data_IF_284426902828
#
_entry.id   IF_284426902828
#
_cell.length_a   1.000
_cell.length_b   1.000
_cell.length_c   1.000
_cell.angle_alpha   90.00
_cell.angle_beta   90.00
_cell.angle_gamma   90.00
#
_symmetry.space_group_name_H-M   'P 1'
#
loop_
_entity.id
_entity.type
_entity.pdbx_description
1 polymer ?
#
# COMPACT_ATOMS: atom_id res chain seq x y z
N UNK A 1 -15.87 23.88 25.95
CA UNK A 1 -14.35 23.83 26.43
C UNK A 1 -14.23 22.41 25.73
N UNK A 2 -13.44 22.35 24.89
CA UNK A 2 -12.40 20.83 25.47
C UNK A 2 -11.68 20.95 24.06
N UNK A 3 -10.19 21.47 24.86
CA UNK A 3 -9.16 20.62 25.64
C UNK A 3 -8.43 19.84 24.77
N UNK A 4 -7.57 19.99 24.46
CA UNK A 4 -6.39 18.88 23.17
C UNK A 4 -5.89 18.18 24.79
N UNK A 5 -5.57 17.03 24.48
CA UNK A 5 -4.72 16.29 25.31
C UNK A 5 -3.25 16.06 24.50
N UNK A 6 -2.23 16.68 25.27
CA UNK A 6 -0.65 16.19 24.92
C UNK A 6 -0.56 15.17 25.27
N UNK A 7 -0.07 14.30 24.79
CA UNK A 7 0.71 12.66 25.42
C UNK A 7 1.99 12.62 25.08
N UNK A 8 2.74 12.85 26.49
CA UNK A 8 4.24 12.96 26.37
C UNK A 8 4.82 11.78 26.94
N UNK A 9 5.33 10.86 26.36
CA UNK A 9 5.44 9.89 26.37
C UNK A 9 7.26 9.38 26.85
N UNK A 10 7.38 9.02 27.74
CA UNK A 10 9.56 8.98 28.07
C UNK A 10 9.59 7.28 28.00
N UNK A 11 9.96 6.89 26.78
CA UNK A 11 10.42 5.59 26.94
C UNK A 11 11.74 4.72 27.03
N UNK A 12 11.89 3.80 28.15
CA UNK A 12 13.31 4.02 28.02
C UNK A 12 14.41 2.89 27.14
N UNK A 13 15.30 2.53 26.47
CA UNK A 13 16.21 2.43 25.23
C UNK A 13 15.87 0.75 25.22
N UNK A 14 15.15 0.13 24.34
CA UNK A 14 15.11 -0.83 24.02
C UNK A 14 13.89 -1.69 24.61
N UNK A 15 12.30 -1.03 24.98
CA UNK A 15 11.49 -1.77 24.95
C UNK A 15 10.26 -1.33 23.92
N UNK A 16 9.65 -1.82 22.58
CA UNK A 16 8.58 -1.75 22.41
C UNK A 16 7.62 -1.49 22.82
N UNK A 17 6.28 -0.19 23.06
CA UNK A 17 5.30 -0.29 23.25
C UNK A 17 4.22 -0.06 22.15
N UNK A 18 3.05 -0.81 22.63
CA UNK A 18 1.74 -0.93 21.87
C UNK A 18 0.44 0.48 22.24
N UNK A 19 -0.01 1.22 21.40
CA UNK A 19 -1.13 1.94 21.80
C UNK A 19 -2.34 1.39 21.40
N UNK A 20 -2.96 1.42 21.90
CA UNK A 20 -5.11 1.24 21.63
C UNK A 20 -5.63 2.35 21.93
N UNK A 21 -6.33 3.03 21.43
CA UNK A 21 -7.44 3.56 21.78
C UNK A 21 -8.46 3.27 20.84
N UNK A 22 -9.35 2.38 20.54
CA UNK A 22 -10.92 2.14 20.26
C UNK A 22 -12.10 3.69 20.34
N UNK A 23 -12.94 3.25 19.61
CA UNK A 23 -14.01 4.19 19.11
C UNK A 23 -14.93 4.06 19.99
N UNK A 24 -15.51 5.24 19.94
CA UNK A 24 -16.17 6.41 21.15
C UNK A 24 -17.61 5.08 21.89
N UNK A 25 -17.71 5.55 22.58
CA UNK A 25 -18.31 4.59 24.16
C UNK A 25 -20.11 4.50 23.28
N UNK A 26 -20.62 3.52 22.89
CA UNK A 26 -21.85 3.13 23.33
C UNK A 26 -21.99 2.24 24.87
N UNK A 27 -23.27 2.14 25.25
CA UNK A 27 -23.49 2.28 26.81
C UNK A 27 -23.51 0.98 26.84
N UNK A 28 -23.21 0.49 27.93
CA UNK A 28 -23.19 -1.23 28.66
C UNK A 28 -24.17 -2.05 27.76
N UNK A 29 -23.56 -3.23 27.14
CA UNK A 29 -24.28 -4.71 27.07
C UNK A 29 -24.00 -5.04 25.90
N UNK A 30 -23.24 -6.92 26.01
CA UNK A 30 -22.96 -7.69 25.33
C UNK A 30 -21.72 -8.11 24.86
N UNK A 31 -20.51 -8.93 25.27
CA UNK A 31 -19.58 -9.05 25.23
C UNK A 31 -19.21 -9.79 23.97
N UNK A 32 -18.19 -9.76 22.99
CA UNK A 32 -17.98 -11.00 22.20
C UNK A 32 -16.82 -10.70 22.15
N UNK A 33 -16.29 -11.91 22.37
CA UNK A 33 -14.99 -12.20 23.13
C UNK A 33 -13.13 -11.57 21.55
N UNK A 34 -12.27 -11.13 22.54
CA UNK A 34 -11.44 -11.24 21.60
C UNK A 34 -10.56 -12.70 21.48
N UNK A 35 -10.51 -13.57 20.27
CA UNK A 35 -9.00 -13.94 20.08
C UNK A 35 -8.27 -13.66 18.56
N UNK A 36 -7.01 -12.96 18.90
CA UNK A 36 -6.49 -12.61 17.66
C UNK A 36 -5.01 -13.28 18.35
N UNK A 37 -4.48 -14.05 18.00
CA UNK A 37 -3.50 -15.09 18.64
C UNK A 37 -2.32 -14.73 17.47
N UNK A 38 -1.38 -14.20 18.17
CA UNK A 38 0.04 -13.50 17.93
C UNK A 38 0.80 -14.42 16.76
N UNK A 39 0.72 -13.93 15.29
CA UNK A 39 1.46 -14.63 14.08
C UNK A 39 2.37 -13.73 14.36
N UNK A 40 3.64 -14.56 14.91
CA UNK A 40 4.72 -14.10 14.46
C UNK A 40 5.15 -13.99 12.93
N UNK A 41 5.71 -12.88 12.41
CA UNK A 41 5.98 -13.10 10.94
C UNK A 41 7.46 -14.43 10.73
N UNK A 42 6.80 -15.16 9.66
CA UNK A 42 8.58 -16.05 9.02
C UNK A 42 9.58 -15.13 8.69
N UNK A 43 10.51 -15.68 9.02
CA UNK A 43 12.14 -14.76 8.67
C UNK A 43 11.72 -14.90 7.09
N UNK A 44 11.50 -13.94 6.62
CA UNK A 44 11.60 -13.61 4.86
C UNK A 44 11.44 -11.94 4.76
N UNK A 45 11.82 -11.28 3.86
CA UNK A 45 12.09 -9.76 3.46
C UNK A 45 10.18 -9.11 2.80
N UNK A 46 9.60 -8.21 3.60
CA UNK A 46 8.62 -8.07 3.81
C UNK A 46 8.20 -6.30 3.09
N UNK A 47 7.52 -5.60 2.49
CA UNK A 47 7.52 -4.56 2.40
C UNK A 47 6.56 -3.51 3.18
N UNK A 48 6.84 -2.10 3.69
CA UNK A 48 6.23 -1.74 4.54
C UNK A 48 5.42 -0.25 3.27
N UNK A 49 4.59 0.11 3.23
CA UNK A 49 3.57 0.90 3.03
C UNK A 49 2.11 2.03 4.57
N UNK A 50 3.18 3.37 4.43
CA UNK A 50 2.28 3.81 5.61
C UNK A 50 1.80 5.24 4.61
N UNK A 51 -0.09 5.27 4.87
CA UNK A 51 -0.80 6.05 4.64
C UNK A 51 -1.69 7.09 5.64
N UNK A 52 -2.38 8.18 4.90
CA UNK A 52 -3.04 9.30 5.94
C UNK A 52 -4.33 9.32 5.29
N UNK A 53 -5.55 9.65 5.92
CA UNK A 53 -6.61 10.00 5.43
C UNK A 53 -7.15 11.74 5.92
N UNK A 54 -7.36 12.72 4.89
CA UNK A 54 -7.65 14.03 4.96
C UNK A 54 -8.74 14.59 5.46
N UNK A 55 -9.75 14.03 6.79
CA UNK A 55 -10.71 14.29 7.28
C UNK A 55 -10.34 15.16 9.23
N UNK A 56 -8.89 14.98 9.09
CA UNK A 56 -8.54 15.81 10.67
C UNK A 56 -7.89 17.36 10.66
N UNK A 57 -8.62 18.02 11.25
CA UNK A 57 -7.39 19.64 11.49
C UNK A 57 -6.67 19.37 11.91
N UNK A 58 -5.09 19.72 11.28
CA UNK A 58 -3.59 19.61 11.14
C UNK A 58 -3.15 18.32 12.10
N UNK A 59 -3.04 17.41 11.53
CA UNK A 59 -2.06 16.69 12.34
C UNK A 59 -2.20 15.46 11.77
N UNK A 60 -1.18 14.47 10.83
CA UNK A 60 -0.44 13.24 10.40
C UNK A 60 -1.01 12.54 11.35
N UNK A 61 -2.18 12.06 10.73
CA UNK A 61 -2.74 10.68 11.30
C UNK A 61 -2.38 9.68 10.51
N UNK A 62 -1.34 9.01 10.88
CA UNK A 62 -1.19 7.39 9.80
C UNK A 62 -2.10 6.37 9.93
N UNK A 63 -3.35 6.36 8.96
CA UNK A 63 -4.56 5.34 8.71
C UNK A 63 -3.96 3.69 9.10
N UNK A 64 -2.07 3.88 9.23
CA UNK A 64 -1.76 2.22 9.47
C UNK A 64 -0.55 2.21 8.38
N UNK A 65 -0.02 0.92 8.50
CA UNK A 65 1.07 -0.18 7.78
C UNK A 65 0.64 -0.90 7.03
N UNK A 66 0.79 -1.12 5.82
CA UNK A 66 0.06 -2.14 5.06
C UNK A 66 1.89 -2.84 4.72
N UNK A 67 2.01 -4.35 4.87
CA UNK A 67 3.04 -5.01 4.99
C UNK A 67 2.47 -6.23 3.62
N UNK A 68 3.69 -5.96 2.56
CA UNK A 68 3.63 -6.95 1.30
C UNK A 68 4.32 -7.96 1.51
N UNK A 69 4.13 -9.22 1.30
CA UNK A 69 5.10 -10.17 0.51
C UNK A 69 5.55 -10.08 -0.91
N UNK A 70 6.47 -10.37 -1.56
CA UNK A 70 6.45 -10.08 -3.03
C UNK A 70 7.13 -11.63 -3.47
N UNK A 71 6.78 -11.77 -4.54
CA UNK A 71 6.47 -13.41 -4.95
C UNK A 71 7.90 -13.44 -6.29
N UNK A 72 8.75 -13.34 -5.84
CA UNK A 72 10.26 -13.66 -6.14
C UNK A 72 10.65 -14.31 -6.75
N UNK A 73 10.27 -15.44 -6.13
CA UNK A 73 10.38 -17.14 -6.88
C UNK A 73 9.47 -17.20 -8.26
N UNK A 74 8.71 -16.88 -8.46
CA UNK A 74 7.83 -16.65 -9.75
C UNK A 74 7.96 -15.46 -10.58
N UNK A 75 8.07 -14.27 -9.90
CA UNK A 75 7.95 -13.24 -11.12
C UNK A 75 9.37 -12.05 -10.20
N UNK A 76 10.78 -12.76 -10.25
CA UNK A 76 11.29 -11.93 -10.14
C UNK A 76 11.67 -10.49 -10.51
N UNK A 77 11.53 -10.39 -11.73
CA UNK A 77 11.65 -8.99 -12.35
C UNK A 77 10.63 -7.67 -11.87
N UNK A 78 9.37 -8.29 -11.83
CA UNK A 78 8.33 -7.85 -11.57
C UNK A 78 8.69 -7.11 -9.95
N UNK A 79 8.69 -8.09 -8.90
CA UNK A 79 9.01 -7.98 -7.79
C UNK A 79 10.05 -6.90 -7.59
N UNK A 80 11.25 -7.34 -7.92
CA UNK A 80 12.35 -6.43 -8.14
C UNK A 80 12.33 -4.76 -8.44
N UNK A 81 11.32 -4.90 -9.93
CA UNK A 81 10.89 -3.16 -9.88
C UNK A 81 9.97 -2.54 -8.97
N UNK A 82 9.50 -3.62 -8.04
CA UNK A 82 8.45 -2.72 -6.85
C UNK A 82 8.85 -2.57 -5.62
N UNK A 83 9.89 -3.80 -5.02
CA UNK A 83 11.03 -3.57 -3.93
C UNK A 83 11.75 -1.97 -4.26
N UNK A 84 12.23 -2.19 -5.10
CA UNK A 84 13.47 -0.87 -5.53
C UNK A 84 12.75 -0.07 -5.74
N UNK A 85 11.28 0.32 -6.17
CA UNK A 85 10.72 1.65 -6.22
C UNK A 85 10.17 1.61 -4.58
N UNK A 86 10.13 0.45 -3.56
CA UNK A 86 9.59 1.28 -2.32
C UNK A 86 11.17 1.74 -1.17
N UNK A 87 12.26 1.33 -1.96
CA UNK A 87 13.44 1.79 -1.02
C UNK A 87 13.91 3.06 -1.78
N UNK A 88 13.81 3.25 -3.20
CA UNK A 88 14.05 4.59 -3.73
C UNK A 88 15.76 4.45 -3.76
N UNK A 89 16.03 3.68 -4.24
CA UNK A 89 17.37 3.03 -4.35
C UNK A 89 17.83 3.35 -5.67
N UNK A 90 17.36 3.20 -6.42
CA UNK A 90 17.80 3.38 -7.64
C UNK A 90 17.67 5.29 -8.61
N UNK A 91 17.35 5.63 -7.45
CA UNK A 91 17.66 7.52 -7.66
C UNK A 91 16.64 8.06 -8.25
N UNK A 92 17.20 8.73 -9.25
CA UNK A 92 16.12 9.32 -10.63
C UNK A 92 16.10 9.14 -11.55
N UNK A 93 14.60 8.46 -11.89
CA UNK A 93 14.51 8.59 -13.45
C UNK A 93 14.61 9.49 -14.62
N UNK A 94 14.21 8.55 -15.62
CA UNK A 94 14.24 9.56 -16.73
C UNK A 94 13.35 10.63 -17.18
N UNK A 95 11.94 10.23 -15.83
CA UNK A 95 11.22 11.55 -16.04
C UNK A 95 11.78 12.87 -14.76
N UNK A 96 12.55 12.59 -14.64
CA UNK A 96 12.91 13.80 -14.14
C UNK A 96 13.04 13.65 -12.24
N UNK A 97 12.12 12.59 -12.13
CA UNK A 97 11.54 11.73 -10.68
C UNK A 97 11.90 11.38 -9.89
N UNK A 98 12.34 10.92 -8.75
CA UNK A 98 13.03 10.09 -8.02
C UNK A 98 12.07 8.61 -8.46
N UNK A 99 12.76 7.33 -8.61
CA UNK A 99 12.01 6.15 -8.70
C UNK A 99 11.84 5.74 -7.15
N UNK A 100 10.56 6.40 -7.07
CA UNK A 100 10.10 5.94 -5.19
C UNK A 100 8.68 6.41 -5.12
N UNK A 101 8.27 4.90 -4.22
CA UNK A 101 6.81 5.53 -4.10
C UNK A 101 6.34 6.87 -3.07
N UNK A 102 7.59 6.97 -2.23
CA UNK A 102 7.47 8.44 -1.23
C UNK A 102 6.74 9.65 -1.92
N UNK A 103 5.83 9.57 -0.92
CA UNK A 103 5.01 11.22 -1.58
C UNK A 103 4.02 10.55 -2.98
N UNK A 104 3.85 9.73 -3.28
CA UNK A 104 2.96 8.98 -4.32
C UNK A 104 1.56 8.71 -3.61
N UNK A 105 0.58 9.03 -4.33
CA UNK A 105 -0.83 8.99 -4.17
C UNK A 105 -1.50 7.47 -4.19
N UNK A 106 -2.39 7.23 -3.59
CA UNK A 106 -3.61 6.38 -4.16
C UNK A 106 -4.88 7.03 -4.96
N UNK A 107 -4.34 6.42 -6.19
CA UNK A 107 -5.23 7.34 -7.55
C UNK A 107 -6.52 6.99 -7.77
N UNK A 108 -5.96 5.61 -7.61
CA UNK A 108 -7.29 4.69 -7.85
C UNK A 108 -8.46 3.91 -6.93
N UNK A 109 -9.58 4.19 -6.32
CA UNK A 109 -9.87 3.86 -5.20
C UNK A 109 -11.52 2.78 -5.62
N UNK A 110 -12.11 1.71 -5.51
CA UNK A 110 -13.61 1.58 -5.23
C UNK A 110 -13.41 0.79 -4.27
N UNK A 111 -14.25 1.41 -3.25
CA UNK A 111 -15.57 0.35 -2.39
C UNK A 111 -15.40 -1.07 -2.57
N UNK A 112 -14.50 -1.54 -1.34
CA UNK A 112 -14.39 -2.86 -1.24
C UNK A 112 -13.98 -3.86 -2.63
N UNK A 113 -13.55 -3.20 -3.98
CA UNK A 113 -12.80 -4.18 -4.76
C UNK A 113 -12.04 -3.92 -5.16
N UNK A 114 -11.25 -2.71 -5.29
CA UNK A 114 -9.35 -2.86 -6.23
C UNK A 114 -9.50 -0.82 -4.93
N UNK A 115 -7.90 -1.36 -5.08
CA UNK A 115 -6.92 0.10 -5.12
C UNK A 115 -6.03 -0.04 -6.16
N UNK A 116 -5.13 1.00 -6.78
CA UNK A 116 -4.17 1.38 -6.98
C UNK A 116 -3.58 2.49 -7.20
N UNK A 117 -2.39 2.50 -6.98
CA UNK A 117 -1.38 3.56 -7.10
C UNK A 117 -0.22 3.42 -7.91
N UNK A 118 0.76 4.20 -7.25
CA UNK A 118 2.39 4.34 -7.76
C UNK A 118 2.65 5.14 -8.70
N UNK A 119 1.72 5.72 -9.09
CA UNK A 119 2.03 6.87 -9.95
C UNK A 119 2.76 8.02 -9.37
N UNK A 120 4.19 8.52 -9.69
CA UNK A 120 4.93 8.94 -8.99
C UNK A 120 5.29 9.99 -9.81
N UNK A 121 5.43 10.21 -11.06
CA UNK A 121 5.93 11.02 -11.94
C UNK A 121 4.42 12.28 -12.38
N UNK A 122 3.31 11.87 -13.01
CA UNK A 122 2.10 12.33 -13.29
C UNK A 122 1.52 12.77 -12.06
N UNK A 123 1.71 13.52 -10.62
CA UNK A 123 0.80 13.74 -10.01
C UNK A 123 -0.79 14.15 -10.31
N UNK A 124 -1.55 12.91 -10.08
CA UNK A 124 -2.85 13.05 -9.46
C UNK A 124 -3.44 12.42 -10.85
N UNK A 125 -3.15 11.97 -12.08
CA UNK A 125 -3.74 11.74 -13.09
C UNK A 125 -3.56 10.16 -13.18
N UNK A 126 -3.25 9.25 -12.94
CA UNK A 126 -2.67 7.62 -12.98
C UNK A 126 -2.58 7.50 -14.21
N UNK A 127 -1.80 8.95 -15.06
CA UNK A 127 -1.00 8.38 -16.64
C UNK A 127 0.42 8.66 -16.59
N UNK A 128 1.10 8.46 -15.38
CA UNK A 128 2.71 8.65 -15.15
C UNK A 128 2.70 7.41 -14.99
N UNK A 129 4.06 7.25 -14.38
CA UNK A 129 5.18 6.14 -13.89
C UNK A 129 6.23 6.06 -14.56
N UNK A 130 7.18 5.61 -14.24
CA UNK A 130 8.36 4.27 -14.67
C UNK A 130 8.56 3.88 -13.80
N UNK A 131 9.23 2.38 -14.58
CA UNK A 131 9.59 1.48 -13.74
C UNK A 131 11.53 1.54 -13.38
N UNK A 132 11.85 0.72 -13.09
CA UNK A 132 13.50 0.87 -12.89
C UNK A 132 14.17 0.22 -13.83
N UNK A 133 13.32 -0.23 -14.87
CA UNK A 133 14.09 -0.72 -16.17
C UNK A 133 14.44 -0.12 -17.65
N UNK A 134 15.52 -0.08 -18.13
CA UNK A 134 15.42 0.45 -19.16
C UNK A 134 14.26 0.83 -20.25
N UNK A 135 13.89 1.85 -20.39
CA UNK A 135 12.69 2.41 -21.49
C UNK A 135 11.37 3.16 -19.84
N UNK A 136 11.31 2.86 -18.99
CA UNK A 136 10.36 2.78 -18.43
C UNK A 136 8.98 2.30 -17.94
N UNK A 137 9.19 1.24 -18.87
CA UNK A 137 8.36 -0.21 -19.05
C UNK A 137 8.79 -1.42 -18.88
N UNK A 138 8.38 -2.48 -18.91
CA UNK A 138 8.76 -3.88 -19.05
C UNK A 138 7.49 -4.75 -19.07
N UNK A 139 7.79 -5.50 -20.28
CA UNK A 139 6.86 -7.05 -20.62
C UNK A 139 6.39 -7.88 -19.03
N UNK A 140 4.84 -8.10 -19.28
CA UNK A 140 4.43 -9.22 -18.75
C UNK A 140 5.50 -10.32 -18.27
N UNK A 141 5.55 -10.63 -17.47
CA UNK A 141 6.71 -11.65 -16.82
C UNK A 141 6.10 -13.14 -16.98
N UNK A 142 5.05 -13.02 -15.91
CA UNK A 142 4.06 -14.02 -16.60
C UNK A 142 2.99 -14.43 -15.77
N UNK A 143 1.83 -14.99 -15.39
CA UNK A 143 -0.04 -15.48 -15.44
C UNK A 143 0.45 -16.57 -14.65
N UNK A 144 0.83 -16.70 -13.78
CA UNK A 144 1.08 -18.08 -12.77
C UNK A 144 0.05 -17.83 -12.11
N UNK A 145 0.69 -17.23 -11.41
CA UNK A 145 -0.58 -16.52 -10.49
C UNK A 145 -1.68 -15.65 -10.67
N UNK A 146 -2.93 -15.83 -9.95
CA UNK A 146 -4.28 -15.14 -10.20
C UNK A 146 -4.92 -14.40 -9.33
N UNK A 147 -5.72 -13.61 -9.56
CA UNK A 147 -6.80 -12.48 -8.75
C UNK A 147 -7.31 -13.02 -7.77
N UNK A 148 -6.81 -14.63 -6.88
CA UNK A 148 -8.02 -15.28 -5.81
C UNK A 148 -8.14 -14.72 -4.77
N UNK A 149 -8.03 -12.86 -4.31
CA UNK A 149 -9.37 -12.87 -3.34
C UNK A 149 -8.41 -11.15 -3.19
N UNK A 150 -8.71 -11.08 -1.49
CA UNK A 150 -8.67 -10.10 -0.95
C UNK A 150 -7.01 -9.75 -0.67
N UNK A 151 -5.98 -8.80 -1.24
CA UNK A 151 -4.86 -8.68 -0.78
C UNK A 151 -3.58 -8.95 -1.57
N UNK A 152 -4.30 -9.33 -2.86
CA UNK A 152 -3.25 -10.10 -4.00
C UNK A 152 -2.70 -8.46 -4.51
N UNK A 153 -1.81 -8.42 -4.85
CA UNK A 153 -0.82 -7.46 -5.95
C UNK A 153 -0.41 -7.76 -7.07
N UNK A 154 -1.01 -6.97 -7.89
CA UNK A 154 -1.07 -6.97 -9.19
C UNK A 154 -0.24 -5.68 -9.81
N UNK A 155 -0.07 -5.84 -10.99
CA UNK A 155 0.61 -4.68 -11.84
C UNK A 155 -0.27 -4.19 -12.56
N UNK A 156 -0.64 -2.80 -12.55
CA UNK A 156 -1.54 -1.38 -13.73
C UNK A 156 -0.64 -1.59 -14.57
N UNK A 157 -1.50 -1.76 -15.87
CA UNK A 157 -0.43 -1.84 -16.92
C UNK A 157 -1.37 -0.83 -18.09
N UNK A 158 -1.18 -0.44 -19.17
CA UNK A 158 -2.12 0.08 -20.08
C UNK A 158 -2.45 -1.10 -21.54
N UNK A 159 -2.16 -2.33 -21.39
CA UNK A 159 -2.47 -3.59 -22.43
C UNK A 159 -1.11 -4.03 -22.02
N UNK A 160 -1.00 -5.23 -22.84
CA UNK A 160 0.21 -6.06 -23.04
C UNK A 160 1.16 -5.36 -22.58
N UNK A 161 2.37 -5.88 -22.02
CA UNK A 161 4.09 -5.58 -22.14
C UNK A 161 4.39 -4.28 -21.47
N UNK A 162 3.56 -3.81 -21.20
CA UNK A 162 3.24 -2.20 -20.69
C UNK A 162 3.44 -1.97 -19.21
N UNK A 163 3.74 -3.10 -18.37
CA UNK A 163 4.31 -2.60 -16.91
C UNK A 163 5.33 -1.34 -16.38
N UNK A 164 4.83 -0.71 -15.28
CA UNK A 164 5.78 0.29 -14.86
C UNK A 164 6.12 0.11 -13.71
N UNK A 165 5.32 1.05 -12.89
CA UNK A 165 5.02 1.30 -11.65
C UNK A 165 3.69 1.06 -10.58
N UNK A 166 3.22 1.53 -11.66
CA UNK A 166 1.28 1.55 -10.61
C UNK A 166 1.34 -0.19 -10.53
N UNK A 167 0.34 0.29 -9.54
CA UNK A 167 -0.19 -1.27 -8.79
C UNK A 167 -1.22 -1.09 -8.41
N UNK A 168 -2.00 -2.53 -8.34
CA UNK A 168 -3.20 -2.66 -7.99
C UNK A 168 -2.95 -3.70 -6.54
N UNK A 169 -4.01 -3.40 -5.58
CA UNK A 169 -4.31 -3.87 -4.53
C UNK A 169 -5.79 -4.19 -4.46
N UNK A 170 -5.88 -5.47 -4.49
CA UNK A 170 -7.56 -6.43 -4.61
C UNK A 170 -7.84 -6.13 -3.47
N UNK A 171 -9.77 -6.41 -2.98
CA UNK A 171 -10.19 -6.33 -1.83
C UNK A 171 -11.30 -7.70 -2.15
N UNK A 172 -11.55 -8.12 -3.35
CA UNK A 172 -12.35 -9.49 -3.54
C UNK A 172 -11.73 -10.06 -4.87
N UNK A 173 -12.14 -11.42 -5.18
CA UNK A 173 -11.86 -12.01 -6.28
C UNK A 173 -12.13 -11.01 -7.28
N UNK A 174 -10.72 -10.96 -9.00
CA UNK A 174 -10.79 -10.64 -10.07
C UNK A 174 -10.20 -10.96 -11.03
N UNK A 175 -11.32 -12.27 -11.31
CA UNK A 175 -10.87 -13.25 -12.54
C UNK A 175 -10.83 -12.53 -13.89
N UNK A 176 -11.37 -11.81 -14.47
CA UNK A 176 -11.48 -10.19 -14.29
C UNK A 176 -9.94 -9.83 -15.32
N UNK A 177 -9.24 -9.77 -14.19
CA UNK A 177 -7.76 -9.43 -14.50
C UNK A 177 -6.78 -10.25 -14.81
N UNK A 178 -7.01 -12.09 -15.06
CA UNK A 178 -6.16 -12.81 -14.88
C UNK A 178 -6.27 -13.18 -16.41
N UNK A 179 -4.49 -13.25 -16.70
CA UNK A 179 -3.86 -13.17 -17.77
C UNK A 179 -3.71 -11.53 -18.53
N UNK A 180 -4.00 -10.63 -17.94
CA UNK A 180 -3.61 -9.23 -18.41
C UNK A 180 -3.03 -8.77 -17.34
N UNK A 181 -2.74 -8.89 -16.28
CA UNK A 181 -2.41 -8.08 -15.19
C UNK A 181 -1.08 -8.92 -14.37
N UNK A 182 -0.38 -8.86 -14.18
CA UNK A 182 0.60 -9.93 -13.98
C UNK A 182 0.93 -9.70 -12.11
N UNK A 183 0.28 -10.93 -11.41
CA UNK A 183 0.13 -10.79 -9.97
C UNK A 183 1.67 -10.94 -9.60
N UNK A 184 2.34 -10.45 -8.90
CA UNK A 184 3.66 -10.45 -8.20
C UNK A 184 3.96 -9.89 -6.50
N UNK A 185 2.69 -10.45 -5.72
CA UNK A 185 2.64 -10.14 -4.53
C UNK A 185 1.45 -10.03 -3.64
N UNK A 186 1.68 -10.39 -2.12
CA UNK A 186 0.00 -10.18 -1.87
C UNK A 186 0.64 -9.41 -0.36
N UNK A 187 -0.42 -8.72 0.12
CA UNK A 187 -0.68 -8.41 1.53
C UNK A 187 -0.97 -9.30 3.19
N UNK A 188 0.21 -9.10 3.73
CA UNK A 188 0.33 -10.06 4.67
C UNK A 188 -0.16 -9.06 6.08
N UNK A 189 -0.26 -8.16 6.15
CA UNK A 189 -0.57 -7.23 7.29
C UNK A 189 -1.64 -5.78 6.96
N UNK A 190 -1.95 -5.15 7.17
CA UNK A 190 -2.52 -3.75 6.89
C UNK A 190 -3.95 -4.33 5.75
N UNK A 191 -4.36 -5.10 5.88
CA UNK A 191 -5.62 -5.46 5.22
C UNK A 191 -6.69 -4.80 5.39
N UNK A 192 -6.78 -4.64 6.79
CA UNK A 192 -7.94 -3.57 6.93
C UNK A 192 -7.59 -1.89 6.83
N UNK A 193 -5.84 -1.82 6.84
CA UNK A 193 -6.39 0.04 6.14
C UNK A 193 -6.24 -0.29 4.58
N UNK A 194 -5.88 -1.14 3.98
CA UNK A 194 -6.35 -0.95 2.50
C UNK A 194 -8.36 -0.80 2.88
N UNK A 195 -9.10 -1.47 3.07
CA UNK A 195 -10.23 -1.19 3.04
C UNK A 195 -11.03 0.09 3.32
N UNK A 196 -10.22 0.65 4.62
CA UNK A 196 -9.95 1.92 5.02
C UNK A 196 -9.92 3.14 3.66
N UNK A 197 -8.81 2.82 3.01
CA UNK A 197 -8.11 3.41 1.98
C UNK A 197 -9.43 3.52 0.80
N UNK A 198 -10.09 2.17 0.41
CA UNK A 198 -11.04 2.20 -0.58
C UNK A 198 -12.50 3.17 -0.61
N UNK A 199 -12.62 3.40 0.75
CA UNK A 199 -13.73 3.80 0.95
C UNK A 199 -13.50 5.57 1.36
N UNK A 200 -12.20 5.68 0.91
CA UNK A 200 -12.15 7.36 1.38
C UNK A 200 -12.57 7.94 0.51
N UNK A 201 -13.48 8.96 0.26
CA UNK A 201 -15.03 10.10 -0.10
C UNK A 201 -13.66 10.88 -1.14
N UNK A 202 -13.62 10.88 -2.48
CA UNK A 202 -13.14 11.87 -2.72
C UNK A 202 -13.62 12.83 -3.66
N UNK A 203 -13.52 13.93 -2.04
CA UNK A 203 -14.26 14.68 -2.18
C UNK A 203 -13.51 16.36 -2.93
N UNK A 204 -12.21 16.02 -3.33
CA UNK A 204 -11.01 16.56 -4.03
C UNK A 204 -9.94 15.73 -4.15
N UNK A 205 -9.57 16.43 -5.24
CA UNK A 205 -7.88 15.87 -5.89
C UNK A 205 -7.06 16.19 -4.90
N UNK A 206 -6.83 16.88 -4.40
CA UNK A 206 -6.18 17.13 -3.00
C UNK A 206 -6.25 16.15 -1.66
N UNK A 207 -7.54 15.23 -1.60
CA UNK A 207 -7.97 14.41 -0.28
C UNK A 207 -7.50 12.92 -0.90
N UNK A 208 -6.74 12.49 -1.46
CA UNK A 208 -6.28 11.37 -2.08
C UNK A 208 -4.92 10.75 -1.02
N UNK A 209 -4.87 9.32 -0.22
CA UNK A 209 -4.46 9.19 0.58
C UNK A 209 -3.13 9.03 -0.23
N UNK A 210 -1.90 9.28 0.66
CA UNK A 210 -0.77 9.15 0.50
C UNK A 210 0.39 8.31 0.72
N UNK A 211 1.34 7.86 -0.02
CA UNK A 211 2.49 6.84 0.72
C UNK A 211 3.23 7.66 1.27
N UNK A 212 3.55 7.64 2.91
CA UNK A 212 4.04 8.90 3.35
C UNK A 212 5.92 8.48 4.04
N UNK A 213 5.64 6.94 3.60
CA UNK A 213 7.30 6.67 3.99
C UNK A 213 6.70 4.82 3.05
N UNK A 214 8.00 4.57 2.77
CA UNK A 214 8.16 2.69 1.97
C UNK A 214 9.56 2.55 2.21
N UNK A 215 9.27 1.35 2.76
CA UNK A 215 10.81 0.39 2.11
C UNK A 215 10.86 -1.07 2.09
N UNK A 216 12.21 -1.24 2.51
CA UNK A 216 12.09 -3.03 2.64
C UNK A 216 12.55 -3.20 4.35
N UNK A 217 11.80 -4.12 4.74
CA UNK A 217 11.81 -4.91 6.14
C UNK A 217 12.87 -5.94 5.63
N UNK A 218 14.20 -5.61 6.70
CA UNK A 218 15.43 -7.10 6.87
C UNK A 218 14.80 -7.30 8.02
#
# INVERSE_FOLDING_TARGET
MAGGFTININIPAGEGFTISINPNSAPAGSAVGAAFGRIQPPAGEGLTISINPNSAPAGNLSVGRIVMELFADTTPRTAENFRALCTGEKGMGKKGKPLHYKGSIIHHMSPDYIIGGGDFTDERKGCGGESIYAGGFFEDENFIKKHTGPGILSMNNNGPDTNQSQFLISLTENWEFDDLHVVFGQVVEGLDVVRIISHEPLKDKLSKPVVIDCGQIK
#
